data_IF_654148123756
#
_entry.id   IF_654148123756
#
_cell.length_a   1.000
_cell.length_b   1.000
_cell.length_c   1.000
_cell.angle_alpha   90.00
_cell.angle_beta   90.00
_cell.angle_gamma   90.00
#
_symmetry.space_group_name_H-M   'P 1'
#
loop_
_entity.id
_entity.type
_entity.pdbx_description
1 polymer ?
#
# COMPACT_ATOMS: atom_id res chain seq x y z
N UNK A 1 60.54 -0.80 4.26
CA UNK A 1 60.05 0.03 3.79
C UNK A 1 60.53 0.38 2.13
N UNK A 2 59.37 -0.10 1.13
CA UNK A 2 60.30 -0.38 -0.36
C UNK A 2 60.65 1.44 -0.63
N UNK A 3 61.38 2.17 -0.86
CA UNK A 3 61.03 3.56 -1.52
C UNK A 3 60.60 3.97 -2.87
N UNK A 4 59.06 3.64 -3.65
CA UNK A 4 58.51 4.19 -4.65
C UNK A 4 60.34 5.32 -5.29
N UNK A 5 60.55 4.90 -6.41
CA UNK A 5 61.01 6.34 -6.80
C UNK A 5 60.40 6.12 -8.07
N UNK A 6 60.45 7.91 -8.19
CA UNK A 6 59.66 8.63 -9.15
C UNK A 6 60.43 8.87 -10.88
N UNK A 7 60.72 8.23 -11.05
CA UNK A 7 60.95 7.54 -12.58
C UNK A 7 60.07 6.37 -12.62
N UNK A 8 59.95 5.85 -12.45
CA UNK A 8 58.95 4.27 -12.78
C UNK A 8 57.43 4.56 -13.02
N UNK A 9 56.88 6.47 -12.52
CA UNK A 9 55.89 6.71 -12.68
C UNK A 9 55.85 7.34 -14.22
N UNK A 10 56.82 7.31 -14.59
CA UNK A 10 56.91 8.54 -16.36
C UNK A 10 56.61 7.66 -17.18
N UNK A 11 56.45 6.40 -17.29
CA UNK A 11 55.81 5.43 -18.15
C UNK A 11 54.72 5.30 -18.14
N UNK A 12 53.84 5.85 -17.64
CA UNK A 12 52.25 6.24 -17.47
C UNK A 12 51.74 6.72 -18.86
N UNK A 13 51.61 6.16 -20.06
CA UNK A 13 50.85 6.84 -21.10
C UNK A 13 49.51 7.77 -20.92
N UNK A 14 49.21 8.69 -21.04
CA UNK A 14 48.19 9.37 -20.86
C UNK A 14 47.04 9.01 -21.50
N UNK A 15 45.95 9.06 -21.48
CA UNK A 15 44.78 9.02 -22.06
C UNK A 15 44.31 10.46 -22.95
N UNK A 16 44.19 9.75 -24.30
CA UNK A 16 43.82 10.32 -25.32
C UNK A 16 42.70 11.33 -25.34
N UNK A 17 42.54 12.67 -25.67
CA UNK A 17 41.12 13.15 -25.96
C UNK A 17 40.10 12.57 -26.72
N UNK A 18 40.51 12.22 -27.82
CA UNK A 18 39.62 11.58 -28.73
C UNK A 18 39.28 9.67 -28.13
N UNK A 19 39.92 9.18 -27.08
CA UNK A 19 39.89 8.32 -27.06
C UNK A 19 38.46 8.33 -25.80
N UNK A 20 39.00 9.43 -24.81
CA UNK A 20 37.44 10.17 -24.09
C UNK A 20 36.15 10.43 -24.76
N UNK A 21 36.54 11.03 -25.72
CA UNK A 21 35.32 10.93 -26.69
C UNK A 21 34.77 10.35 -27.49
N UNK A 22 34.95 9.29 -27.81
CA UNK A 22 34.38 8.15 -28.16
C UNK A 22 33.86 7.00 -26.97
N UNK A 23 34.55 7.31 -26.09
CA UNK A 23 33.88 6.46 -24.32
C UNK A 23 32.59 7.46 -24.26
N UNK A 24 32.46 8.38 -24.46
CA UNK A 24 31.35 9.08 -23.78
C UNK A 24 30.22 8.96 -24.84
N UNK A 25 30.02 9.07 -26.05
CA UNK A 25 29.60 9.12 -26.92
C UNK A 25 28.58 7.10 -27.23
N UNK A 26 28.96 6.27 -26.69
CA UNK A 26 29.08 5.02 -26.47
C UNK A 26 28.37 5.06 -25.22
N UNK A 27 28.80 5.35 -23.89
CA UNK A 27 28.31 5.85 -22.87
C UNK A 27 26.31 6.50 -22.88
N UNK A 28 26.63 7.42 -23.82
CA UNK A 28 25.52 8.19 -24.24
C UNK A 28 24.45 7.14 -25.17
N UNK A 29 24.91 6.42 -26.10
CA UNK A 29 23.73 5.54 -26.98
C UNK A 29 23.24 4.43 -25.72
N UNK A 30 24.32 4.14 -24.88
CA UNK A 30 23.77 2.73 -24.19
C UNK A 30 22.85 3.17 -23.04
N UNK A 31 23.29 4.70 -22.44
CA UNK A 31 21.72 5.36 -21.69
C UNK A 31 20.64 5.25 -22.31
N UNK A 32 20.47 5.57 -23.91
CA UNK A 32 19.29 5.84 -24.31
C UNK A 32 18.11 5.23 -24.18
N UNK A 33 18.58 3.36 -24.49
CA UNK A 33 18.40 2.42 -24.34
C UNK A 33 18.24 1.50 -22.73
N UNK A 34 19.06 1.94 -21.88
CA UNK A 34 18.65 1.24 -20.89
C UNK A 34 18.33 2.10 -19.86
N UNK A 35 18.12 3.48 -19.74
CA UNK A 35 17.11 3.69 -18.98
C UNK A 35 15.83 3.85 -18.80
N UNK A 36 15.16 3.67 -19.82
CA UNK A 36 13.68 3.60 -20.15
C UNK A 36 13.02 1.87 -19.61
N UNK A 37 14.52 1.11 -20.18
CA UNK A 37 14.24 -0.20 -19.70
C UNK A 37 14.24 -0.67 -18.36
N UNK A 38 15.50 -0.18 -17.40
CA UNK A 38 15.64 0.35 -15.91
C UNK A 38 13.87 0.75 -15.56
N UNK A 39 13.66 1.47 -15.92
CA UNK A 39 12.33 2.82 -15.23
C UNK A 39 10.83 1.44 -15.11
N UNK A 40 11.05 0.31 -16.72
CA UNK A 40 9.87 -0.64 -16.41
C UNK A 40 10.08 -1.75 -15.64
N UNK A 41 11.27 -2.04 -15.54
CA UNK A 41 11.57 -2.63 -14.05
C UNK A 41 11.68 -2.57 -12.83
N UNK A 42 11.76 -1.21 -12.79
CA UNK A 42 11.61 -1.20 -11.59
C UNK A 42 10.08 -0.84 -10.97
N UNK A 43 9.10 -0.39 -12.24
CA UNK A 43 8.02 -0.25 -11.35
C UNK A 43 7.59 -1.92 -11.51
N UNK A 44 7.31 -2.50 -12.44
CA UNK A 44 7.28 -3.90 -12.00
C UNK A 44 7.37 -4.37 -10.72
N UNK A 45 8.58 -4.18 -10.26
CA UNK A 45 9.12 -4.35 -9.11
C UNK A 45 8.34 -3.55 -7.79
N UNK A 46 7.66 -2.30 -8.07
CA UNK A 46 6.94 -1.43 -7.18
C UNK A 46 5.53 -2.12 -7.21
N UNK A 47 5.07 -2.65 -8.25
CA UNK A 47 4.14 -3.30 -8.53
C UNK A 47 3.47 -5.28 -7.70
N UNK A 48 4.12 -5.66 -7.32
CA UNK A 48 4.82 -6.41 -6.87
C UNK A 48 4.23 -6.17 -4.37
N UNK A 49 4.40 -5.00 -4.94
CA UNK A 49 4.07 -4.66 -3.29
C UNK A 49 2.05 -4.69 -3.32
N UNK A 50 1.47 -3.84 -4.07
CA UNK A 50 0.36 -3.44 -3.83
C UNK A 50 -0.71 -5.13 -3.97
N UNK A 51 0.36 -6.08 -4.63
CA UNK A 51 -0.18 -7.44 -4.69
C UNK A 51 -0.23 -8.36 -3.62
N UNK A 52 0.96 -7.75 -2.72
CA UNK A 52 1.25 -8.37 -1.38
C UNK A 52 0.54 -7.87 -0.35
N UNK A 53 0.46 -6.53 -0.36
CA UNK A 53 -0.24 -5.56 0.43
C UNK A 53 -2.08 -5.94 0.10
N UNK A 54 -2.65 -6.00 -0.73
CA UNK A 54 -3.82 -5.83 -0.96
C UNK A 54 -4.03 -7.42 -0.43
N UNK A 55 -3.62 -8.41 -0.56
CA UNK A 55 -3.67 -10.04 -0.24
C UNK A 55 -3.76 -10.07 1.01
N UNK A 56 -2.40 -9.11 1.92
CA UNK A 56 -2.40 -9.25 3.69
C UNK A 56 -4.09 -8.40 4.48
N UNK A 57 -4.58 -7.20 3.28
CA UNK A 57 -5.93 -6.34 3.77
C UNK A 57 -7.25 -7.71 3.49
N UNK A 58 -6.95 -8.44 2.49
CA UNK A 58 -7.84 -9.35 2.38
C UNK A 58 -7.48 -10.88 3.36
N UNK A 59 -6.67 -11.34 3.72
CA UNK A 59 -6.54 -11.72 5.35
C UNK A 59 -6.64 -11.32 6.42
N UNK A 60 -6.54 -10.15 6.73
CA UNK A 60 -7.20 -9.37 8.08
C UNK A 60 -8.50 -9.45 8.05
N UNK A 61 -9.17 -9.09 6.84
CA UNK A 61 -10.53 -8.96 6.95
C UNK A 61 -10.98 -10.47 6.75
N UNK A 62 -10.82 -11.28 6.42
CA UNK A 62 -10.75 -12.78 6.32
C UNK A 62 -10.65 -13.08 8.18
N UNK A 63 -9.89 -12.57 8.62
CA UNK A 63 -9.52 -12.95 9.77
C UNK A 63 -10.26 -12.07 10.70
N UNK A 64 -10.61 -11.17 10.21
CA UNK A 64 -11.76 -10.15 11.54
C UNK A 64 -13.28 -10.68 11.17
N UNK A 65 -13.38 -11.02 10.06
CA UNK A 65 -14.71 -11.70 9.59
C UNK A 65 -15.21 -12.86 10.69
N UNK A 66 -13.63 -13.60 10.49
CA UNK A 66 -14.20 -14.79 11.71
C UNK A 66 -14.29 -14.95 12.67
N UNK A 67 -14.00 -13.46 13.51
CA UNK A 67 -14.03 -13.48 15.00
C UNK A 67 -14.91 -13.25 15.40
N UNK A 68 -15.75 -13.51 16.64
CA UNK A 68 -17.04 -13.12 16.81
C UNK A 68 -16.75 -11.42 17.79
N UNK A 69 -17.36 -10.18 16.95
CA UNK A 69 -17.46 -9.02 17.23
C UNK A 69 -18.68 -8.40 18.10
N UNK A 70 -18.75 -7.80 19.15
CA UNK A 70 -19.88 -7.01 19.37
C UNK A 70 -19.59 -5.28 20.36
N UNK A 71 -19.89 -4.40 19.63
CA UNK A 71 -19.91 -2.91 20.13
C UNK A 71 -19.91 -2.84 21.44
N UNK A 72 -19.04 -1.91 22.01
CA UNK A 72 -18.97 -1.43 23.24
C UNK A 72 -20.29 -1.03 23.81
N UNK A 73 -21.37 -1.54 24.32
CA UNK A 73 -22.01 -0.70 25.40
C UNK A 73 -23.55 -1.29 24.23
N UNK A 74 -22.91 -2.45 23.59
CA UNK A 74 -24.38 -3.22 23.10
C UNK A 74 -25.26 -3.90 23.49
N UNK A 75 -25.69 -3.40 24.88
CA UNK A 75 -26.68 -4.11 25.86
C UNK A 75 -27.68 -3.07 25.75
N UNK A 76 -28.42 -4.11 25.22
CA UNK A 76 -30.16 -3.42 25.58
C UNK A 76 -30.80 -4.31 26.11
N UNK A 77 -31.82 -3.42 27.06
CA UNK A 77 -32.42 -4.09 28.07
C UNK A 77 -33.59 -4.42 27.49
N UNK A 78 -33.73 -5.82 27.34
CA UNK A 78 -35.00 -6.63 26.41
C UNK A 78 -36.19 -6.30 27.20
N UNK A 79 -37.06 -5.57 26.72
CA UNK A 79 -38.15 -5.39 26.79
C UNK A 79 -39.38 -6.04 27.33
N UNK A 80 -39.65 -6.03 28.05
CA UNK A 80 -41.36 -7.93 28.15
C UNK A 80 -41.99 -7.80 26.91
N UNK A 81 -41.23 -8.89 26.13
CA UNK A 81 -42.31 -9.46 25.15
C UNK A 81 -41.13 -8.90 23.87
N UNK A 82 -40.04 -8.21 23.93
CA UNK A 82 -38.58 -8.08 22.82
C UNK A 82 -37.95 -9.33 22.28
N UNK A 83 -37.75 -8.96 21.48
CA UNK A 83 -36.09 -9.67 20.65
C UNK A 83 -35.71 -9.14 20.53
N UNK A 84 -33.99 -9.61 20.83
CA UNK A 84 -32.72 -8.98 20.72
C UNK A 84 -32.52 -9.28 19.11
N UNK A 85 -32.34 -7.84 18.49
CA UNK A 85 -31.93 -7.45 17.23
C UNK A 85 -30.16 -8.48 17.41
N UNK A 86 -30.34 -9.33 16.43
CA UNK A 86 -29.49 -10.06 15.83
C UNK A 86 -28.09 -9.55 15.32
N UNK A 87 -27.40 -9.26 16.25
CA UNK A 87 -26.04 -8.12 15.85
C UNK A 87 -25.71 -9.60 15.48
N UNK A 88 -25.07 -9.33 14.21
CA UNK A 88 -24.61 -10.27 13.77
C UNK A 88 -22.94 -10.71 13.98
N UNK A 89 -22.92 -11.77 14.79
CA UNK A 89 -21.45 -12.60 15.43
C UNK A 89 -20.10 -11.80 14.45
N UNK A 90 -20.52 -12.34 12.85
CA UNK A 90 -19.49 -11.99 12.07
C UNK A 90 -19.84 -10.93 11.62
N UNK A 91 -18.55 -9.58 11.40
CA UNK A 91 -18.32 -8.26 10.37
C UNK A 91 -17.70 -8.22 10.02
N UNK A 92 -17.29 -7.51 9.34
CA UNK A 92 -16.09 -6.26 8.92
C UNK A 92 -16.10 -5.27 9.60
N UNK A 93 -14.76 -4.35 9.62
CA UNK A 93 -14.23 -3.28 10.71
C UNK A 93 -15.16 -2.16 9.82
N UNK A 94 -15.58 -1.69 11.26
CA UNK A 94 -16.53 -0.13 11.27
C UNK A 94 -16.15 0.76 12.11
N UNK A 95 -16.18 1.53 12.29
CA UNK A 95 -15.84 3.06 12.80
C UNK A 95 -17.13 2.92 13.82
N UNK A 96 -16.94 3.06 15.51
CA UNK A 96 -17.92 3.01 16.46
C UNK A 96 -19.16 3.48 16.35
N UNK A 97 -20.11 3.19 16.31
CA UNK A 97 -21.66 3.69 16.17
C UNK A 97 -22.32 3.65 14.65
N UNK A 98 -21.00 2.69 13.41
CA UNK A 98 -21.43 2.85 11.95
C UNK A 98 -21.55 1.45 11.97
N UNK A 99 -22.35 0.58 12.46
CA UNK A 99 -22.32 -0.90 12.50
C UNK A 99 -22.82 -1.64 10.92
N UNK A 100 -23.83 -0.27 10.02
CA UNK A 100 -23.47 -0.38 8.97
C UNK A 100 -22.49 -0.74 7.47
N UNK A 101 -20.93 -0.70 8.45
CA UNK A 101 -19.67 -0.56 7.38
C UNK A 101 -19.18 1.01 7.50
N UNK A 102 -17.95 0.51 7.05
CA UNK A 102 -17.01 2.38 7.42
C UNK A 102 -16.06 2.17 5.92
N UNK A 103 -15.83 3.21 5.70
CA UNK A 103 -13.74 3.43 5.14
C UNK A 103 -13.26 3.93 5.69
N UNK A 104 -11.93 3.45 5.40
CA UNK A 104 -10.35 3.73 6.27
C UNK A 104 -10.49 5.31 5.52
N UNK A 105 -10.87 5.43 4.59
CA UNK A 105 -10.18 6.46 3.47
C UNK A 105 -8.85 5.99 2.69
N UNK A 106 -8.26 6.69 2.00
CA UNK A 106 -7.07 6.50 1.41
C UNK A 106 -6.28 6.83 2.14
N UNK A 107 -5.02 6.23 2.25
CA UNK A 107 -3.90 6.55 3.11
C UNK A 107 -2.97 6.09 2.92
N UNK A 108 -1.83 6.98 2.88
CA UNK A 108 -1.77 8.61 3.38
C UNK A 108 -2.84 8.76 1.78
N UNK A 109 -3.91 10.15 2.31
CA UNK A 109 -4.82 10.87 0.93
C UNK A 109 -3.69 11.01 -0.22
N UNK A 110 -4.61 10.89 -1.36
CA UNK A 110 -4.15 11.05 -2.87
C UNK A 110 -3.33 12.48 -3.09
N UNK A 111 -3.73 13.27 -2.56
CA UNK A 111 -3.06 14.59 -2.50
C UNK A 111 -1.67 14.98 -1.80
N UNK A 112 -1.08 13.37 -1.18
CA UNK A 112 -0.02 13.61 -0.71
C UNK A 112 1.10 12.78 -1.41
N UNK A 113 2.37 13.38 -1.95
CA UNK A 113 3.39 13.11 -3.05
C UNK A 113 4.03 12.01 -2.32
N UNK A 114 4.06 10.91 -2.49
CA UNK A 114 5.28 9.75 -2.43
C UNK A 114 6.37 9.53 -3.05
N UNK A 115 6.64 10.19 -4.01
CA UNK A 115 7.75 10.14 -5.11
C UNK A 115 8.42 11.00 -4.56
N UNK A 116 7.99 12.16 -3.66
CA UNK A 116 9.37 13.19 -3.04
C UNK A 116 10.07 12.98 -1.99
N UNK A 117 9.41 11.30 -1.55
CA UNK A 117 9.97 10.63 -0.40
C UNK A 117 11.76 9.69 -0.74
N UNK A 118 12.51 9.07 0.15
CA UNK A 118 13.87 8.65 0.36
C UNK A 118 13.30 7.72 -0.76
N UNK A 119 13.53 7.20 -2.02
CA UNK A 119 13.65 6.21 -3.25
C UNK A 119 12.07 5.98 -2.96
N UNK A 120 11.62 7.27 -3.40
CA UNK A 120 10.12 7.60 -4.28
C UNK A 120 9.25 6.47 -3.53
N UNK A 121 8.77 6.78 -2.16
CA UNK A 121 8.36 6.14 -0.78
C UNK A 121 7.48 7.13 -0.15
N UNK A 122 6.05 6.55 0.03
CA UNK A 122 5.73 6.89 1.55
C UNK A 122 6.10 6.44 2.74
N UNK A 123 6.68 7.40 3.38
CA UNK A 123 7.69 6.80 5.04
C UNK A 123 6.69 7.14 5.88
N UNK A 124 6.04 6.57 7.06
CA UNK A 124 5.45 6.49 7.91
C UNK A 124 6.37 7.07 9.20
N UNK A 125 6.27 8.50 9.67
CA UNK A 125 7.08 8.90 10.58
C UNK A 125 5.96 9.52 12.01
N UNK A 126 6.36 9.44 13.29
CA UNK A 126 5.50 10.07 14.49
C UNK A 126 5.73 11.59 14.25
N UNK A 127 4.32 12.01 14.28
CA UNK A 127 4.46 13.68 14.29
C UNK A 127 4.60 14.50 12.29
N UNK A 128 4.52 13.69 11.48
CA UNK A 128 4.95 13.83 10.17
C UNK A 128 6.42 14.26 10.13
N UNK A 129 6.39 14.46 8.85
CA UNK A 129 7.56 15.97 8.34
C UNK A 129 8.63 15.86 7.25
N UNK A 130 8.78 16.62 6.43
CA UNK A 130 9.67 16.92 5.33
C UNK A 130 8.59 15.72 3.90
N UNK A 131 9.24 15.76 2.65
CA UNK A 131 8.64 15.12 1.78
C UNK A 131 8.79 13.78 1.37
N UNK A 132 7.55 13.36 1.38
CA UNK A 132 7.50 11.92 1.15
C UNK A 132 7.01 11.29 2.78
N UNK A 133 7.27 11.94 3.67
CA UNK A 133 6.83 11.71 5.01
C UNK A 133 5.65 12.09 5.55
N UNK A 134 4.81 11.23 6.09
CA UNK A 134 3.34 11.24 6.60
C UNK A 134 2.99 10.64 8.06
N UNK A 135 2.11 11.20 8.90
CA UNK A 135 2.36 11.11 10.68
C UNK A 135 1.57 9.27 10.51
N UNK A 136 2.24 8.36 11.46
CA UNK A 136 1.68 7.40 11.34
C UNK A 136 0.14 7.40 11.48
N UNK A 137 -0.24 8.23 12.79
CA UNK A 137 -1.22 8.08 13.55
C UNK A 137 -2.80 7.86 12.37
N UNK A 138 -2.54 8.51 10.85
CA UNK A 138 -3.14 8.36 10.25
C UNK A 138 -3.58 6.82 9.78
N UNK A 139 -3.13 5.52 10.71
CA UNK A 139 -3.00 4.16 10.85
C UNK A 139 -3.62 4.20 12.10
N UNK A 140 -3.08 4.18 13.12
CA UNK A 140 -3.62 4.04 14.59
C UNK A 140 -4.83 4.78 14.79
N UNK A 141 -4.79 5.73 14.08
CA UNK A 141 -6.08 6.50 14.71
C UNK A 141 -7.37 6.39 14.12
N UNK A 142 -7.18 5.26 13.34
CA UNK A 142 -8.25 5.23 12.43
C UNK A 142 -9.15 3.83 12.17
N UNK A 143 -10.33 3.56 12.95
CA UNK A 143 -10.54 2.72 13.30
C UNK A 143 -11.22 1.38 12.27
N UNK A 144 -11.23 1.64 11.25
CA UNK A 144 -11.36 0.09 10.41
C UNK A 144 -9.64 -0.25 10.12
N UNK A 145 -8.86 0.69 9.97
CA UNK A 145 -7.27 0.40 10.14
C UNK A 145 -6.93 -0.78 11.02
N UNK A 146 -7.29 0.22 12.67
CA UNK A 146 -7.24 -0.64 13.63
C UNK A 146 -7.52 -1.90 14.07
N UNK A 147 -9.28 -2.07 13.16
CA UNK A 147 -9.75 -3.48 13.12
C UNK A 147 -9.62 -4.36 12.42
N UNK A 148 -8.79 -3.72 11.28
CA UNK A 148 -7.96 -5.02 10.64
C UNK A 148 -6.42 -5.32 10.91
N UNK A 149 -6.43 -4.85 12.58
CA UNK A 149 -4.82 -4.97 12.64
C UNK A 149 -3.59 -4.41 11.44
N UNK A 150 -4.14 -3.80 10.93
CA UNK A 150 -3.36 -3.67 9.58
C UNK A 150 -2.49 -1.74 9.55
N UNK A 151 -1.20 -1.54 9.33
CA UNK A 151 -0.58 -0.31 9.48
C UNK A 151 0.89 -0.47 8.18
N UNK A 152 1.65 0.57 8.29
CA UNK A 152 2.87 0.54 7.35
C UNK A 152 3.44 1.27 8.68
N UNK A 153 4.73 0.54 9.12
CA UNK A 153 5.51 0.51 9.89
C UNK A 153 6.96 1.48 8.85
N UNK A 154 6.80 0.70 7.33
CA UNK A 154 7.95 0.99 6.63
C UNK A 154 7.43 1.55 5.64
N UNK A 155 8.73 2.20 4.87
CA UNK A 155 8.02 3.28 3.58
C UNK A 155 7.84 1.84 2.56
N UNK A 156 6.75 2.72 1.91
CA UNK A 156 5.94 2.00 0.75
C UNK A 156 5.53 2.66 -0.76
N UNK A 157 4.97 2.34 -1.45
CA UNK A 157 4.63 2.68 -2.46
C UNK A 157 3.42 3.12 -2.64
N UNK A 158 2.85 2.47 -2.32
CA UNK A 158 1.38 3.03 -2.45
C UNK A 158 -0.07 3.33 -1.43
N UNK A 159 -0.80 4.35 -1.38
CA UNK A 159 -1.86 4.61 -0.89
C UNK A 159 -2.87 3.93 -0.70
N UNK A 160 -3.29 2.78 0.19
CA UNK A 160 -4.47 2.13 0.73
C UNK A 160 -5.34 2.59 0.82
N UNK A 161 -6.69 2.10 0.73
CA UNK A 161 -8.35 2.40 1.10
C UNK A 161 -8.47 0.73 1.32
N UNK A 162 -9.58 0.87 2.34
CA UNK A 162 -10.19 -0.22 2.77
C UNK A 162 -11.68 0.40 2.93
N UNK A 163 -12.56 -0.08 2.35
CA UNK A 163 -13.83 -0.18 2.03
C UNK A 163 -15.24 -1.47 2.90
N UNK A 164 -15.25 -1.26 3.59
CA UNK A 164 -16.66 -2.36 4.38
C UNK A 164 -18.23 -1.78 4.01
N UNK A 165 -18.76 -2.84 4.42
CA UNK A 165 -20.49 -2.74 4.16
C UNK A 165 -20.90 -4.09 4.86
N UNK A 166 -21.57 -4.28 5.87
CA UNK A 166 -21.90 -4.58 6.56
C UNK A 166 -23.63 -4.59 6.58
N UNK A 167 -24.55 -6.15 6.66
CA UNK A 167 -25.38 -5.80 6.61
C UNK A 167 -25.94 -6.42 8.11
N UNK A 168 -26.76 -5.03 8.32
CA UNK A 168 -27.14 -5.29 10.16
C UNK A 168 -28.25 -6.27 10.36
N UNK A 169 -28.77 -6.80 9.25
CA UNK A 169 -29.92 -7.81 9.41
C UNK A 169 -29.74 -9.31 9.14
N UNK A 170 -29.87 -10.07 9.61
CA UNK A 170 -29.23 -11.79 9.82
C UNK A 170 -28.08 -12.24 9.95
N UNK A 171 -27.34 -12.95 9.11
CA UNK A 171 -26.22 -13.68 10.00
C UNK A 171 -24.97 -12.58 9.05
N UNK A 172 -24.85 -11.54 9.93
CA UNK A 172 -23.09 -11.12 9.18
C UNK A 172 -22.73 -10.98 8.07
N UNK A 173 -23.55 -10.87 7.07
CA UNK A 173 -23.03 -10.57 5.49
C UNK A 173 -22.03 -9.11 5.64
N UNK A 174 -21.18 -9.47 5.01
CA UNK A 174 -19.94 -8.31 4.89
C UNK A 174 -19.52 -8.49 3.32
N UNK A 175 -19.84 -6.87 3.14
CA UNK A 175 -19.11 -7.15 1.64
C UNK A 175 -17.59 -5.93 2.06
N UNK A 176 -16.37 -6.10 1.31
CA UNK A 176 -15.18 -5.42 1.38
C UNK A 176 -14.29 -5.31 0.25
N UNK A 177 -13.54 -3.91 0.16
CA UNK A 177 -12.94 -3.57 -1.17
C UNK A 177 -12.07 -3.14 -0.23
N UNK A 178 -10.16 -3.78 -0.73
CA UNK A 178 -9.34 -3.23 -0.43
C UNK A 178 -9.00 -2.33 -2.13
N UNK A 179 -8.47 -1.56 -1.76
CA UNK A 179 -7.58 -0.78 -2.88
C UNK A 179 -6.73 -0.20 -2.41
N UNK A 180 -5.69 -0.12 -3.77
CA UNK A 180 -4.27 0.44 -3.17
C UNK A 180 -3.84 1.79 -4.96
N UNK A 181 -2.94 2.54 -4.24
CA UNK A 181 -3.05 3.55 -5.93
C UNK A 181 -1.70 4.08 -5.16
N UNK A 182 -1.36 4.50 -6.65
CA UNK A 182 -0.08 4.58 -6.61
C UNK A 182 0.78 5.22 -8.06
N UNK A 183 1.17 6.51 -8.14
CA UNK A 183 1.99 7.30 -9.29
C UNK A 183 3.57 6.46 -9.61
N UNK A 184 3.19 5.97 -10.50
CA UNK A 184 4.66 4.74 -10.37
C UNK A 184 5.71 5.21 -11.33
N UNK A 185 5.30 6.35 -12.02
CA UNK A 185 6.60 7.03 -13.36
C UNK A 185 6.40 8.67 -13.18
N UNK A 186 5.88 9.02 -12.01
CA UNK A 186 5.88 10.32 -11.33
C UNK A 186 5.25 11.48 -12.31
N UNK A 187 3.94 11.44 -12.92
CA UNK A 187 3.25 11.49 -13.79
C UNK A 187 1.74 12.14 -13.82
N UNK A 188 1.47 12.27 -12.19
CA UNK A 188 0.27 12.62 -11.76
C UNK A 188 -0.60 11.69 -11.54
N UNK A 189 -0.80 10.31 -12.95
CA UNK A 189 -1.57 9.42 -13.13
C UNK A 189 -1.44 8.49 -11.94
N UNK A 190 -2.58 7.89 -11.00
CA UNK A 190 -2.51 6.78 -9.91
C UNK A 190 -2.65 5.40 -10.92
N UNK A 191 -2.14 4.41 -11.09
CA UNK A 191 -2.46 3.13 -10.90
C UNK A 191 -2.99 2.61 -9.86
N UNK A 192 -4.49 2.20 -10.42
CA UNK A 192 -4.95 1.42 -9.17
C UNK A 192 -5.23 0.23 -9.30
N UNK A 193 -5.31 -0.97 -7.86
CA UNK A 193 -5.58 -1.94 -7.34
C UNK A 193 -6.56 -2.22 -6.97
N UNK A 194 -7.20 -2.79 -6.93
CA UNK A 194 -8.40 -3.50 -6.05
C UNK A 194 -8.94 -5.16 -6.05
N UNK A 195 -8.85 -5.47 -4.66
CA UNK A 195 -9.10 -6.62 -4.58
C UNK A 195 -10.97 -6.53 -3.30
N UNK A 196 -11.98 -7.11 -3.81
CA UNK A 196 -12.76 -7.21 -3.39
C UNK A 196 -12.99 -8.66 -2.36
N UNK A 197 -13.77 -8.73 -1.37
CA UNK A 197 -14.21 -10.06 -1.12
C UNK A 197 -15.28 -9.89 -0.02
N UNK A 198 -16.07 -10.72 0.05
CA UNK A 198 -17.63 -10.90 0.88
C UNK A 198 -17.83 -12.19 1.65
N UNK A 199 -18.20 -12.27 2.85
CA UNK A 199 -18.36 -12.98 3.83
C UNK A 199 -19.75 -13.10 4.00
N UNK A 200 -20.33 -14.92 4.18
CA UNK A 200 -21.08 -15.11 4.57
C UNK A 200 -20.80 -16.26 5.55
N UNK A 201 -22.28 -16.86 6.03
CA UNK A 201 -22.45 -17.95 7.06
C UNK A 201 -20.79 -19.35 6.50
N UNK A 202 -20.65 -19.23 5.05
CA UNK A 202 -20.14 -20.57 4.92
C UNK A 202 -18.37 -20.06 4.74
N UNK A 203 -18.46 -18.49 4.81
CA UNK A 203 -16.75 -17.98 5.11
C UNK A 203 -16.77 -17.15 4.57
N UNK A 204 -15.54 -16.44 3.84
CA UNK A 204 -15.30 -15.10 3.41
C UNK A 204 -14.83 -16.07 2.13
N UNK A 205 -15.15 -15.34 0.71
CA UNK A 205 -15.18 -15.58 -0.60
C UNK A 205 -14.41 -14.14 -1.05
N UNK A 206 -13.40 -14.45 -2.07
CA UNK A 206 -12.45 -13.37 -3.26
C UNK A 206 -13.05 -13.25 -4.18
N UNK A 207 -13.77 -12.15 -4.48
CA UNK A 207 -13.59 -12.23 -6.34
C UNK A 207 -12.23 -13.18 -6.83
N UNK A 208 -12.83 -13.19 -8.33
CA UNK A 208 -11.59 -13.92 -8.79
C UNK A 208 -10.88 -13.18 -9.63
N UNK A 209 -10.10 -12.61 -8.93
CA UNK A 209 -8.86 -11.84 -9.42
C UNK A 209 -8.42 -10.68 -8.69
N UNK A 210 -7.61 -9.64 -9.37
CA UNK A 210 -7.09 -8.49 -8.77
C UNK A 210 -7.52 -7.30 -10.06
N UNK A 211 -8.47 -6.45 -9.80
CA UNK A 211 -8.83 -5.39 -10.79
C UNK A 211 -7.20 -4.29 -10.38
N UNK A 212 -6.76 -4.38 -12.05
CA UNK A 212 -5.92 -2.95 -12.68
C UNK A 212 -6.28 -1.86 -13.22
N UNK A 213 -6.05 -0.80 -12.76
CA UNK A 213 -6.39 0.15 -14.10
C UNK A 213 -5.03 0.87 -14.24
N UNK A 214 -4.57 1.61 -15.29
CA UNK A 214 -3.39 2.05 -15.48
C UNK A 214 -1.94 0.77 -14.97
N UNK A 215 -2.20 0.09 -15.52
CA UNK A 215 -1.17 -1.06 -15.19
C UNK A 215 -0.14 -0.20 -16.15
N UNK A 216 0.67 0.34 -15.11
CA UNK A 216 2.31 1.20 -16.22
C UNK A 216 3.36 0.28 -15.96
N UNK A 217 2.87 -0.58 -17.09
CA UNK A 217 4.13 -1.75 -17.02
C UNK A 217 5.33 -0.49 -18.06
#
# INVERSE_FOLDING_TARGET
MKKVSIEQLKNAKGFTLIELMIVVAILGILAVVAVPALQKYMRRAKTAEAKTQLAKLYDAASSFFKSEHADRGATNFIGAGGDVEDMAPHRCPHPDGQPAGGEAGVTPALAFNCNEGPGGRCIPASGGGGAGYYDIDLWNGNAVWNGLNYLQEQGHYFHYNFIAVNNTTGYGQCQFTAQAFADLDDDAVFSTYERSGAGDQQGVNAAIGLYVDQEVE
#
